data_IF_706747011604
#
_entry.id   IF_706747011604
#
_cell.length_a   1.000
_cell.length_b   1.000
_cell.length_c   1.000
_cell.angle_alpha   90.00
_cell.angle_beta   90.00
_cell.angle_gamma   90.00
#
_symmetry.space_group_name_H-M   'P 1'
#
loop_
_entity.id
_entity.type
_entity.pdbx_description
1 polymer ?
#
# COMPACT_ATOMS: atom_id res chain seq x y z
N UNK A 1 -0.81 18.05 -34.66
CA UNK A 1 -0.78 16.92 -34.04
C UNK A 1 -0.59 16.95 -32.46
N UNK A 2 0.77 17.88 -31.99
CA UNK A 2 1.61 17.79 -30.26
C UNK A 2 0.15 18.89 -30.14
N UNK A 3 -0.17 19.82 -30.25
CA UNK A 3 -1.73 20.57 -29.67
C UNK A 3 -3.22 19.49 -29.26
N UNK A 4 -3.04 18.80 -30.17
CA UNK A 4 -4.09 17.72 -30.09
C UNK A 4 -3.86 16.41 -28.89
N UNK A 5 -2.23 16.17 -28.57
CA UNK A 5 -1.80 15.09 -27.77
C UNK A 5 -1.87 15.79 -26.44
N UNK A 6 -1.57 16.80 -26.19
CA UNK A 6 -1.73 17.77 -25.09
C UNK A 6 -2.94 18.16 -24.22
N UNK A 7 -3.72 18.47 -25.53
CA UNK A 7 -5.54 18.33 -24.66
C UNK A 7 -5.92 17.02 -24.24
N UNK A 8 -5.64 16.08 -24.95
CA UNK A 8 -5.95 14.64 -24.67
C UNK A 8 -5.63 14.50 -23.04
N UNK A 9 -4.07 14.74 -23.15
CA UNK A 9 -3.54 14.17 -21.41
C UNK A 9 -4.40 15.39 -20.48
N UNK A 10 -4.18 16.58 -21.15
CA UNK A 10 -4.80 17.61 -19.50
C UNK A 10 -6.33 17.00 -19.65
N UNK A 11 -7.46 16.80 -20.35
CA UNK A 11 -8.49 16.16 -20.45
C UNK A 11 -8.56 15.17 -19.24
N UNK A 12 -7.68 14.22 -19.99
CA UNK A 12 -7.09 12.47 -18.92
C UNK A 12 -6.99 13.35 -17.58
N UNK A 13 -6.07 13.81 -17.24
CA UNK A 13 -5.50 14.27 -15.71
C UNK A 13 -6.94 15.09 -15.36
N UNK A 14 -7.44 16.05 -15.85
CA UNK A 14 -9.17 16.01 -15.30
C UNK A 14 -10.07 15.53 -14.94
N UNK A 15 -10.01 14.14 -15.78
CA UNK A 15 -10.97 13.28 -15.45
C UNK A 15 -10.74 12.60 -14.69
N UNK A 16 -9.09 12.19 -14.24
CA UNK A 16 -8.49 11.12 -13.10
C UNK A 16 -8.93 12.26 -12.02
N UNK A 17 -8.74 13.31 -11.97
CA UNK A 17 -8.52 14.21 -10.51
C UNK A 17 -10.07 14.39 -10.26
N UNK A 18 -11.03 14.35 -11.56
CA UNK A 18 -12.25 14.44 -11.07
C UNK A 18 -12.75 13.38 -10.30
N UNK A 19 -12.63 12.03 -10.56
CA UNK A 19 -12.94 10.55 -10.70
C UNK A 19 -12.59 10.38 -8.86
N UNK A 20 -10.79 10.83 -8.78
CA UNK A 20 -10.08 10.70 -7.65
C UNK A 20 -10.89 11.56 -6.62
N UNK A 21 -11.48 12.46 -6.69
CA UNK A 21 -12.15 13.55 -5.82
C UNK A 21 -13.16 12.58 -5.46
N UNK A 22 -14.60 12.51 -6.63
CA UNK A 22 -15.55 11.94 -6.02
C UNK A 22 -15.60 10.56 -5.46
N UNK A 23 -14.36 9.84 -5.49
CA UNK A 23 -14.25 8.58 -4.85
C UNK A 23 -13.65 8.90 -3.34
N UNK A 24 -13.12 10.11 -3.06
CA UNK A 24 -12.87 10.32 -1.63
C UNK A 24 -14.15 10.63 -1.35
N UNK A 25 -15.02 11.53 -1.70
CA UNK A 25 -16.61 11.93 -1.49
C UNK A 25 -17.14 10.97 -0.69
N UNK A 26 -17.62 9.87 -2.03
CA UNK A 26 -18.48 8.55 -2.17
C UNK A 26 -17.57 7.63 -0.76
N UNK A 27 -16.41 7.44 -0.64
CA UNK A 27 -16.32 7.11 0.13
C UNK A 27 -16.61 7.06 2.11
N UNK A 28 -16.38 8.71 1.52
CA UNK A 28 -16.95 9.69 3.28
C UNK A 28 -18.19 9.55 3.46
N UNK A 29 -18.57 9.45 2.82
CA UNK A 29 -20.68 9.38 2.53
C UNK A 29 -21.29 7.93 2.99
N UNK A 30 -20.34 6.58 2.09
CA UNK A 30 -20.57 5.41 1.89
C UNK A 30 -20.30 5.26 3.65
N UNK A 31 -20.87 3.51 3.97
CA UNK A 31 -20.65 2.69 5.22
C UNK A 31 -21.77 2.45 5.85
N UNK A 32 -21.38 1.78 7.24
CA UNK A 32 -22.73 1.34 7.90
C UNK A 32 -23.56 2.27 8.33
N UNK A 33 -23.24 3.87 8.88
CA UNK A 33 -24.02 4.66 9.37
C UNK A 33 -23.89 5.92 8.30
N UNK A 34 -25.16 6.44 7.62
CA UNK A 34 -25.50 6.41 6.41
C UNK A 34 -25.35 8.32 7.16
N UNK A 35 -24.01 8.58 6.27
CA UNK A 35 -23.89 9.94 6.61
C UNK A 35 -24.22 11.02 5.10
N UNK A 36 -25.49 12.09 5.09
CA UNK A 36 -25.97 13.01 4.15
C UNK A 36 -24.54 14.24 3.99
N UNK A 37 -24.50 14.47 3.05
CA UNK A 37 -23.81 15.61 2.38
C UNK A 37 -23.96 17.00 3.62
N UNK A 38 -24.95 17.48 4.30
CA UNK A 38 -25.24 18.05 5.11
C UNK A 38 -24.69 18.24 6.28
N UNK A 39 -24.63 16.74 6.87
CA UNK A 39 -23.88 16.26 7.76
C UNK A 39 -22.70 16.42 7.65
N UNK A 40 -21.96 15.87 6.64
CA UNK A 40 -20.41 16.14 6.11
C UNK A 40 -20.13 17.62 6.33
N UNK A 41 -20.91 18.29 5.84
CA UNK A 41 -20.46 19.85 5.59
C UNK A 41 -20.52 20.18 7.13
N UNK A 42 -21.33 20.31 7.84
CA UNK A 42 -21.54 20.25 9.36
C UNK A 42 -20.63 19.93 10.30
N UNK A 43 -19.58 18.34 9.95
CA UNK A 43 -18.86 17.95 10.98
C UNK A 43 -17.38 18.58 10.99
N UNK A 44 -17.14 19.40 9.11
CA UNK A 44 -16.06 19.94 8.59
C UNK A 44 -16.13 21.55 9.42
N UNK A 45 -17.16 21.93 9.66
CA UNK A 45 -17.16 23.37 9.60
C UNK A 45 -17.51 23.74 11.37
N UNK A 46 -18.56 22.54 12.23
CA UNK A 46 -18.95 22.64 13.50
C UNK A 46 -18.52 21.92 14.32
N UNK A 47 -17.87 22.45 15.55
CA UNK A 47 -16.97 21.81 16.34
C UNK A 47 -18.08 20.65 17.34
N UNK A 48 -19.39 20.47 16.85
CA UNK A 48 -20.79 20.25 18.00
C UNK A 48 -20.10 18.27 18.26
N UNK A 49 -19.92 17.54 18.92
CA UNK A 49 -19.53 16.47 19.33
C UNK A 49 -20.93 15.85 18.71
N UNK A 50 -21.03 14.86 17.88
CA UNK A 50 -22.27 14.06 17.36
C UNK A 50 -21.39 13.31 16.97
N UNK A 51 -22.30 11.81 16.94
CA UNK A 51 -21.75 10.40 16.76
C UNK A 51 -21.36 10.38 15.30
N UNK A 52 -21.70 10.72 14.26
CA UNK A 52 -21.73 10.92 13.29
C UNK A 52 -20.07 11.89 12.72
N UNK A 53 -20.02 12.78 13.47
CA UNK A 53 -19.12 13.30 13.60
C UNK A 53 -17.49 12.96 13.87
N UNK A 54 -17.73 11.67 15.03
CA UNK A 54 -16.77 10.82 15.57
C UNK A 54 -16.55 9.72 14.91
N UNK A 55 -17.45 9.19 13.91
CA UNK A 55 -17.48 7.94 13.21
C UNK A 55 -16.63 8.46 11.85
N UNK A 56 -17.03 10.16 11.17
CA UNK A 56 -16.49 10.23 10.02
C UNK A 56 -14.52 10.80 10.40
N UNK A 57 -14.19 11.26 11.42
CA UNK A 57 -13.20 11.87 11.86
C UNK A 57 -12.13 10.37 12.60
N UNK A 58 -12.60 9.46 13.40
CA UNK A 58 -12.09 8.76 13.50
C UNK A 58 -11.69 7.75 12.61
N UNK A 59 -12.92 7.39 12.62
CA UNK A 59 -12.69 6.04 10.98
C UNK A 59 -12.97 6.23 9.99
N UNK A 60 -13.58 7.09 9.56
CA UNK A 60 -13.46 7.36 7.59
C UNK A 60 -12.51 8.19 6.89
N UNK A 61 -12.11 9.26 8.02
CA UNK A 61 -11.16 9.92 7.35
C UNK A 61 -9.86 9.82 7.29
N UNK A 62 -9.31 8.66 8.55
CA UNK A 62 -8.08 8.00 8.23
C UNK A 62 -8.09 6.99 7.40
N UNK A 63 -8.99 6.01 7.28
CA UNK A 63 -9.18 4.86 6.31
C UNK A 63 -9.15 5.39 4.74
N UNK A 64 -9.96 6.31 4.63
CA UNK A 64 -9.78 7.11 2.99
C UNK A 64 -8.32 7.75 2.71
N UNK A 65 -8.11 8.58 3.79
CA UNK A 65 -6.29 8.94 3.74
C UNK A 65 -5.60 7.80 3.40
N UNK A 66 -5.58 6.55 4.15
CA UNK A 66 -4.49 5.70 4.07
C UNK A 66 -4.91 4.85 2.58
N UNK A 67 -6.16 4.48 2.32
CA UNK A 67 -6.49 3.94 0.76
C UNK A 67 -5.39 4.83 -0.10
N UNK A 68 -5.87 6.28 -0.55
CA UNK A 68 -5.41 6.83 -1.31
C UNK A 68 -4.07 7.17 -1.02
N UNK A 69 -3.13 7.04 -0.24
CA UNK A 69 -2.22 7.10 -0.24
C UNK A 69 -1.16 5.77 -0.19
N UNK A 70 -1.84 5.05 0.00
CA UNK A 70 -1.28 3.65 -0.03
C UNK A 70 -1.54 2.95 -1.52
N UNK A 71 -2.70 3.14 -2.33
CA UNK A 71 -3.28 3.09 -4.04
C UNK A 71 -2.08 4.43 -4.68
N UNK A 72 -1.71 5.28 -4.24
CA UNK A 72 -1.03 6.45 -4.97
C UNK A 72 0.80 6.07 -5.35
N UNK A 73 1.08 5.34 -3.77
CA UNK A 73 2.00 4.49 -3.16
C UNK A 73 2.47 3.30 -4.67
N UNK A 74 1.48 2.90 -4.77
CA UNK A 74 1.02 1.31 -5.06
C UNK A 74 1.53 1.89 -6.77
N UNK A 75 1.01 3.01 -7.19
CA UNK A 75 1.11 3.34 -8.83
C UNK A 75 2.18 3.74 -9.10
N UNK A 76 2.86 4.57 -8.04
CA UNK A 76 4.17 5.23 -8.66
C UNK A 76 5.39 4.02 -8.30
N UNK A 77 5.64 3.17 -7.50
CA UNK A 77 6.30 2.18 -7.17
C UNK A 77 5.41 0.64 -8.93
N UNK A 78 4.93 0.66 -9.13
CA UNK A 78 4.39 -0.06 -9.92
C UNK A 78 4.97 1.08 -11.98
N UNK A 79 5.26 2.24 -11.93
CA UNK A 79 5.15 3.17 -12.71
C UNK A 79 7.42 3.09 -12.91
N UNK A 80 7.59 3.29 -11.72
CA UNK A 80 9.21 3.12 -11.43
C UNK A 80 9.62 1.17 -12.09
N UNK A 81 8.89 0.55 -11.68
CA UNK A 81 9.06 -0.98 -12.12
C UNK A 81 8.69 -1.41 -13.83
N UNK A 82 7.87 -0.22 -14.31
CA UNK A 82 7.86 -0.44 -15.69
C UNK A 82 9.00 0.13 -16.26
N UNK A 83 10.09 1.24 -16.00
CA UNK A 83 10.49 1.71 -16.37
C UNK A 83 11.96 1.04 -15.94
N UNK A 84 11.96 0.51 -14.88
CA UNK A 84 13.43 -0.38 -14.47
C UNK A 84 13.77 -1.86 -15.79
N UNK A 85 12.39 -2.14 -15.28
CA UNK A 85 12.40 -3.34 -16.23
C UNK A 85 11.93 -3.69 -17.85
N UNK A 86 11.94 -1.95 -18.12
CA UNK A 86 11.43 -1.92 -19.84
C UNK A 86 10.13 -2.91 -20.07
N UNK A 87 9.49 -2.92 -19.45
CA UNK A 87 8.53 -3.91 -19.45
C UNK A 87 6.94 -3.00 -18.79
N UNK A 88 6.29 -2.70 -19.73
CA UNK A 88 4.50 -2.11 -19.29
C UNK A 88 3.43 -2.67 -18.25
N UNK A 89 3.99 -4.30 -18.45
CA UNK A 89 3.00 -5.67 -17.92
C UNK A 89 4.25 -5.78 -16.21
N UNK A 90 5.02 -4.80 -16.29
CA UNK A 90 5.90 -5.29 -14.94
C UNK A 90 4.87 -4.88 -13.85
N UNK A 91 5.28 -5.81 -12.82
CA UNK A 91 4.63 -5.62 -11.35
C UNK A 91 6.06 -5.52 -10.49
N UNK A 92 5.10 -4.80 -9.18
CA UNK A 92 5.77 -4.69 -8.03
C UNK A 92 6.33 -6.21 -7.03
N UNK A 93 5.26 -6.48 -7.19
CA UNK A 93 5.40 -7.86 -6.41
C UNK A 93 6.04 -9.13 -6.72
N UNK A 94 6.09 -9.37 -8.10
CA UNK A 94 7.80 -10.22 -8.70
C UNK A 94 8.84 -10.19 -8.34
N UNK A 95 9.26 -9.28 -7.60
CA UNK A 95 10.42 -8.86 -6.59
C UNK A 95 10.07 -9.99 -5.22
N UNK A 96 9.18 -10.73 -5.22
CA UNK A 96 8.83 -11.13 -3.35
C UNK A 96 8.60 -10.51 -2.31
N UNK A 97 8.16 -9.00 -2.48
CA UNK A 97 8.33 -7.91 -1.72
C UNK A 97 7.08 -8.40 -1.00
N UNK A 98 6.11 -8.13 -1.47
CA UNK A 98 5.02 -8.88 -0.79
C UNK A 98 5.51 -10.22 0.52
N UNK A 99 5.97 -10.85 -0.47
CA UNK A 99 5.94 -12.40 1.23
C UNK A 99 6.96 -12.38 1.57
N UNK A 100 8.29 -10.77 1.63
CA UNK A 100 9.35 -11.20 2.88
C UNK A 100 8.39 -9.98 3.54
N UNK A 101 7.58 -8.97 2.90
CA UNK A 101 6.64 -8.29 3.96
C UNK A 101 5.73 -9.00 5.24
N UNK A 102 4.90 -9.82 4.10
CA UNK A 102 4.38 -11.31 4.96
C UNK A 102 4.94 -12.21 5.77
N UNK A 103 5.81 -12.21 5.85
CA UNK A 103 6.94 -13.45 6.17
C UNK A 103 7.51 -12.51 7.93
N UNK A 104 7.58 -11.21 7.51
CA UNK A 104 7.87 -10.22 8.87
C UNK A 104 6.72 -10.20 9.28
N UNK A 105 5.67 -9.99 9.13
CA UNK A 105 4.28 -9.78 9.73
C UNK A 105 3.72 -10.81 10.40
N UNK A 106 3.69 -11.96 9.73
CA UNK A 106 3.60 -13.02 10.36
C UNK A 106 4.37 -13.64 11.48
N UNK A 107 5.37 -13.38 11.40
CA UNK A 107 6.51 -13.75 12.60
C UNK A 107 6.34 -12.82 13.96
N UNK A 108 6.03 -11.53 13.40
CA UNK A 108 5.74 -10.40 14.15
C UNK A 108 4.14 -11.14 15.17
N UNK A 109 3.49 -11.98 14.48
CA UNK A 109 2.23 -11.94 15.22
C UNK A 109 2.73 -13.35 15.80
N UNK A 110 3.22 -13.85 15.17
CA UNK A 110 3.67 -15.41 16.73
C UNK A 110 4.41 -14.72 17.95
N UNK A 111 4.56 -13.75 18.31
CA UNK A 111 5.81 -13.62 19.26
C UNK A 111 4.88 -12.10 19.96
N UNK A 112 3.40 -12.17 19.64
CA UNK A 112 2.59 -11.66 19.94
C UNK A 112 2.38 -9.71 20.08
N UNK A 113 3.10 -9.27 18.19
CA UNK A 113 3.54 -8.23 18.06
C UNK A 113 2.36 -7.95 17.63
N UNK A 114 2.02 -6.04 18.36
CA UNK A 114 0.67 -5.54 17.65
C UNK A 114 1.15 -4.03 17.00
N UNK A 115 0.59 -3.53 16.11
CA UNK A 115 0.32 -1.74 15.59
C UNK A 115 1.85 -1.60 14.99
N UNK A 116 2.37 -0.66 15.76
CA UNK A 116 3.70 0.03 15.26
C UNK A 116 4.69 -1.34 14.65
N UNK A 117 4.80 -2.23 15.67
CA UNK A 117 5.81 -3.38 15.58
C UNK A 117 5.54 -4.24 14.47
N UNK A 118 4.11 -4.62 14.40
CA UNK A 118 4.00 -5.62 13.18
C UNK A 118 4.19 -4.83 11.86
N UNK A 119 4.06 -3.53 12.17
CA UNK A 119 4.21 -2.69 10.47
C UNK A 119 5.39 -2.27 10.21
N UNK A 120 6.07 -2.40 11.23
CA UNK A 120 7.58 -2.23 10.79
C UNK A 120 8.64 -3.70 10.83
N UNK A 121 8.11 -4.50 11.24
CA UNK A 121 8.36 -6.40 10.70
C UNK A 121 8.02 -6.31 10.16
N UNK A 122 6.53 -6.10 9.25
CA UNK A 122 6.35 -6.13 7.71
C UNK A 122 7.24 -4.96 7.03
N UNK A 123 7.50 -4.37 6.87
CA UNK A 123 8.62 -3.33 6.28
C UNK A 123 10.03 -3.74 6.33
N UNK A 124 10.67 -4.24 7.05
CA UNK A 124 11.78 -5.09 7.26
C UNK A 124 12.15 -6.40 6.42
N UNK A 125 10.89 -7.15 6.29
CA UNK A 125 10.54 -8.07 5.69
C UNK A 125 10.96 -7.97 4.50
N UNK A 126 10.04 -6.46 3.98
CA UNK A 126 10.01 -5.98 2.53
C UNK A 126 11.33 -5.99 2.41
N UNK A 127 12.24 -5.13 3.03
CA UNK A 127 13.59 -4.70 2.71
C UNK A 127 14.31 -5.74 2.60
N UNK A 128 14.33 -6.88 3.55
CA UNK A 128 14.68 -7.98 3.13
C UNK A 128 14.99 -8.77 1.83
N UNK A 129 13.66 -9.22 1.75
CA UNK A 129 13.50 -9.22 0.47
C UNK A 129 14.18 -8.78 -0.81
N UNK A 130 13.89 -7.29 -0.81
CA UNK A 130 14.51 -6.62 -1.89
C UNK A 130 16.15 -6.82 -2.06
N UNK A 131 16.48 -6.90 -0.75
CA UNK A 131 18.12 -7.08 -0.54
C UNK A 131 18.57 -8.59 -0.98
N UNK A 132 17.87 -9.13 -0.72
CA UNK A 132 17.98 -10.52 -0.96
C UNK A 132 17.82 -10.96 -2.13
N UNK A 133 16.92 -10.46 -2.97
CA UNK A 133 16.61 -10.67 -4.58
C UNK A 133 17.94 -9.59 -5.33
N UNK A 134 18.16 -8.85 -5.14
CA UNK A 134 19.34 -7.65 -5.68
C UNK A 134 20.44 -8.03 -5.72
N UNK A 135 20.82 -8.68 -4.15
CA UNK A 135 22.44 -9.41 -4.18
C UNK A 135 22.30 -11.18 -4.14
N UNK A 136 21.20 -11.40 -4.48
CA UNK A 136 21.76 -12.94 -5.22
C UNK A 136 21.66 -12.51 -6.97
N UNK A 137 20.64 -11.84 -7.66
CA UNK A 137 20.78 -11.34 -8.91
C UNK A 137 22.66 -11.22 -9.37
N UNK A 138 22.80 -9.69 -8.33
CA UNK A 138 24.16 -9.42 -8.82
C UNK A 138 25.25 -10.02 -8.72
N UNK A 139 25.37 -11.27 -8.01
CA UNK A 139 26.21 -12.44 -7.68
C UNK A 139 26.75 -13.12 -8.79
N UNK A 140 26.37 -12.92 -10.04
CA UNK A 140 26.54 -13.77 -11.05
C UNK A 140 26.88 -12.89 -11.89
N UNK A 141 27.67 -11.93 -12.08
CA UNK A 141 28.12 -10.89 -13.25
C UNK A 141 26.95 -9.81 -13.60
N UNK A 142 27.29 -9.81 -14.77
CA UNK A 142 26.65 -8.47 -15.89
C UNK A 142 24.90 -8.31 -15.20
N UNK A 143 24.36 -7.41 -15.27
CA UNK A 143 23.54 -7.06 -14.55
C UNK A 143 22.24 -7.16 -15.75
N UNK A 144 21.59 -7.94 -15.76
CA UNK A 144 20.13 -8.33 -16.63
C UNK A 144 19.04 -8.65 -15.74
N UNK A 145 17.88 -7.46 -16.50
CA UNK A 145 16.54 -7.60 -16.30
C UNK A 145 15.42 -8.95 -16.03
N UNK A 146 16.08 -10.05 -16.82
CA UNK A 146 15.66 -11.37 -16.72
C UNK A 146 16.19 -12.30 -15.65
N UNK A 147 17.40 -12.11 -14.99
CA UNK A 147 17.81 -12.47 -14.17
C UNK A 147 17.06 -11.98 -12.51
N UNK A 148 17.16 -10.90 -13.04
CA UNK A 148 16.32 -9.90 -11.29
C UNK A 148 15.30 -10.16 -11.38
N UNK A 149 14.44 -10.55 -12.59
CA UNK A 149 12.68 -11.16 -12.68
C UNK A 149 12.73 -13.26 -12.35
N UNK A 150 13.63 -13.42 -12.85
CA UNK A 150 13.94 -15.22 -12.28
C UNK A 150 13.95 -15.39 -10.92
N UNK A 151 15.53 -14.72 -10.43
CA UNK A 151 15.64 -14.49 -8.81
C UNK A 151 14.51 -13.72 -8.22
N UNK A 152 13.42 -13.00 -8.18
CA UNK A 152 12.10 -12.51 -7.57
C UNK A 152 11.43 -13.90 -7.62
N UNK A 153 11.01 -14.31 -8.75
CA UNK A 153 10.18 -15.50 -8.82
C UNK A 153 10.71 -16.34 -8.09
N UNK A 154 11.77 -16.83 -7.87
CA UNK A 154 12.56 -17.67 -6.96
C UNK A 154 12.22 -17.48 -5.55
N UNK A 155 12.52 -15.98 -5.47
CA UNK A 155 12.15 -15.39 -3.96
C UNK A 155 10.96 -15.61 -3.51
N UNK A 156 10.03 -15.20 -4.39
CA UNK A 156 8.95 -15.33 -3.87
C UNK A 156 7.91 -16.62 -3.46
N UNK A 157 8.71 -17.69 -4.45
CA UNK A 157 8.31 -19.17 -4.16
C UNK A 157 8.76 -19.76 -2.85
N UNK A 158 9.68 -19.12 -2.26
CA UNK A 158 10.57 -19.12 -0.84
C UNK A 158 9.35 -18.94 0.41
N UNK A 159 9.15 -17.27 -0.22
CA UNK A 159 8.56 -16.69 0.75
C UNK A 159 7.15 -17.77 1.04
N UNK A 160 6.73 -17.96 0.01
CA UNK A 160 5.09 -18.70 -0.16
C UNK A 160 5.04 -20.30 0.70
N UNK A 161 6.45 -21.23 0.82
CA UNK A 161 6.87 -21.95 1.28
C UNK A 161 6.89 -21.30 3.09
N UNK A 162 7.70 -20.71 3.44
CA UNK A 162 7.48 -20.26 4.61
C UNK A 162 6.13 -19.76 5.26
N UNK A 163 5.53 -18.72 4.66
CA UNK A 163 4.43 -18.60 4.97
C UNK A 163 3.55 -19.71 5.21
N UNK A 164 2.89 -20.63 4.27
CA UNK A 164 2.56 -21.82 4.36
C UNK A 164 3.20 -22.98 5.97
N UNK A 165 4.70 -22.55 5.80
CA UNK A 165 5.22 -23.27 7.00
C UNK A 165 4.37 -22.80 8.59
N UNK A 166 4.71 -21.01 8.60
CA UNK A 166 4.08 -20.21 9.13
C UNK A 166 2.57 -20.86 9.90
N UNK A 167 2.12 -20.61 8.85
CA UNK A 167 0.28 -20.75 9.36
C UNK A 167 0.17 -22.27 9.34
N UNK A 168 0.74 -23.46 8.97
CA UNK A 168 0.67 -24.81 9.29
C UNK A 168 0.95 -25.19 10.55
N UNK A 169 2.01 -24.61 11.36
CA UNK A 169 2.79 -24.82 12.48
C UNK A 169 2.26 -23.88 13.67
N UNK A 170 0.95 -22.43 13.14
CA UNK A 170 0.49 -21.65 14.32
C UNK A 170 -0.67 -22.72 15.10
N UNK A 171 -0.89 -21.84 16.13
CA UNK A 171 -1.77 -22.01 17.03
C UNK A 171 -3.00 -21.52 16.33
N UNK A 172 -4.30 -21.73 16.50
CA UNK A 172 -5.50 -21.37 15.85
C UNK A 172 -5.48 -20.04 15.57
N UNK A 173 -5.81 -19.17 16.83
CA UNK A 173 -5.80 -17.86 17.22
C UNK A 173 -5.24 -17.22 16.09
N UNK A 174 -3.45 -17.79 16.33
CA UNK A 174 -2.47 -16.83 15.44
C UNK A 174 -3.01 -16.82 14.38
N UNK A 175 -3.07 -18.23 13.34
CA UNK A 175 -3.37 -18.55 12.01
C UNK A 175 -4.38 -17.69 11.58
N UNK A 176 -5.87 -17.27 12.32
CA UNK A 176 -7.00 -16.46 12.23
C UNK A 176 -6.35 -15.16 12.14
N UNK A 177 -5.39 -14.23 12.73
CA UNK A 177 -4.74 -12.76 12.89
C UNK A 177 -3.87 -12.61 11.60
N UNK A 178 -3.22 -14.24 11.30
CA UNK A 178 -2.37 -14.01 10.40
C UNK A 178 -3.07 -13.71 8.99
N UNK A 179 -4.18 -14.79 8.43
CA UNK A 179 -5.32 -14.93 7.99
C UNK A 179 -6.11 -13.47 7.48
N UNK A 180 -6.11 -12.89 8.21
CA UNK A 180 -6.89 -11.13 8.21
C UNK A 180 -5.85 -10.41 7.85
N UNK A 181 -4.63 -10.32 8.54
CA UNK A 181 -3.37 -9.62 7.87
C UNK A 181 -3.29 -9.69 6.64
N UNK A 182 -3.38 -11.02 6.08
CA UNK A 182 -2.41 -11.54 4.52
C UNK A 182 -3.73 -10.97 3.81
N UNK A 183 -5.11 -11.35 4.13
CA UNK A 183 -6.05 -10.49 3.37
C UNK A 183 -6.18 -8.76 3.30
N UNK A 184 -5.16 -8.20 4.10
CA UNK A 184 -5.12 -6.71 4.18
C UNK A 184 -6.17 -5.99 4.70
N UNK A 185 -5.75 -5.07 6.03
CA UNK A 185 -6.89 -4.19 6.42
C UNK A 185 -6.20 -2.74 6.27
N UNK A 186 -7.14 -1.59 6.45
CA UNK A 186 -7.16 -0.16 6.52
C UNK A 186 -7.93 -0.15 7.58
N UNK A 187 -8.48 -0.78 8.58
CA UNK A 187 -9.58 -0.25 10.08
C UNK A 187 -8.46 0.17 10.78
N UNK A 188 -7.33 0.01 11.06
CA UNK A 188 -6.36 -0.42 12.05
C UNK A 188 -5.24 1.35 11.64
N UNK A 189 -5.91 2.21 10.56
CA UNK A 189 -5.02 3.44 10.11
C UNK A 189 -5.53 4.17 11.27
N UNK A 190 -4.36 4.82 12.07
CA UNK A 190 -4.75 5.79 13.13
C UNK A 190 -4.20 6.84 12.53
N UNK A 191 -5.48 7.79 13.05
CA UNK A 191 -5.09 9.85 12.51
C UNK A 191 -4.21 10.34 12.63
N UNK A 192 -2.74 9.48 12.96
CA UNK A 192 -1.33 10.07 13.61
C UNK A 192 -1.35 11.03 11.87
N UNK A 193 -1.14 12.37 11.69
CA UNK A 193 -1.30 13.41 10.72
C UNK A 193 0.35 13.17 10.27
N UNK A 194 1.16 13.10 11.29
CA UNK A 194 2.58 12.55 10.89
C UNK A 194 3.00 11.43 9.87
N UNK A 195 2.32 10.31 10.03
CA UNK A 195 2.30 9.29 9.23
C UNK A 195 2.14 9.09 7.71
N UNK A 196 0.96 9.89 7.75
CA UNK A 196 0.54 10.28 6.13
C UNK A 196 1.35 11.26 5.69
N UNK A 197 1.96 12.22 6.34
CA UNK A 197 2.79 13.21 5.88
C UNK A 197 4.26 12.82 5.31
N UNK A 198 4.41 11.88 6.59
CA UNK A 198 5.77 10.98 5.79
C UNK A 198 5.88 10.28 4.38
N UNK A 199 4.43 9.62 4.18
CA UNK A 199 3.86 8.66 3.33
C UNK A 199 3.64 9.92 1.74
N UNK A 200 3.03 10.97 2.63
CA UNK A 200 3.09 11.88 1.23
C UNK A 200 4.12 12.75 0.57
N UNK A 201 5.24 12.79 1.80
CA UNK A 201 6.67 13.07 1.23
C UNK A 201 7.08 11.86 0.23
N UNK A 202 7.03 10.64 1.00
CA UNK A 202 7.81 9.92 -0.15
C UNK A 202 7.14 9.81 -1.59
N UNK A 203 6.22 10.34 -2.03
CA UNK A 203 5.20 9.80 -2.72
C UNK A 203 5.83 11.18 -3.73
N UNK A 204 5.69 12.52 -2.86
CA UNK A 204 6.25 13.70 -3.76
C UNK A 204 8.08 13.22 -4.24
N UNK A 205 8.72 12.39 -2.82
CA UNK A 205 9.99 12.59 -3.26
C UNK A 205 10.09 11.74 -4.68
N UNK A 206 9.88 10.37 -5.22
CA UNK A 206 9.52 9.53 -5.59
C UNK A 206 9.39 10.14 -7.12
N UNK A 207 8.09 11.16 -7.35
CA UNK A 207 8.11 11.47 -8.10
C UNK A 207 9.04 12.34 -8.92
N UNK A 208 9.27 12.97 -7.70
CA UNK A 208 10.62 14.18 -8.15
C UNK A 208 12.08 13.24 -8.75
N UNK A 209 12.11 11.78 -8.13
CA UNK A 209 13.41 10.94 -8.60
C UNK A 209 13.13 10.34 -10.07
N UNK A 210 11.89 10.16 -10.23
CA UNK A 210 11.38 9.48 -11.48
C UNK A 210 11.71 10.38 -12.88
N UNK A 211 12.11 11.99 -12.56
CA UNK A 211 12.06 12.36 -13.68
C UNK A 211 13.53 12.83 -14.26
#
# INVERSE_FOLDING_TARGET
KSLLIAQKQILLLIALTVFCVASIVFSLLSGSVDITVAQLSQSIFSSEPSLNSQVLQEIRVPRTLAAFVTGGLLALSGAIMQVLLRNPLADPYILGISGGAAVGALTAILVGATGFWLSNAAFTGALFSIFLVFGIANKFGNWSVTRLLLTGVVVSAGWGAVINILLTTSSTNNVQSMLFWLMGDLSQSSVNPAHYLLLLIGMVGGIAVSR
#
